data_IF_725443974452
#
_entry.id   IF_725443974452
#
_cell.length_a   1.000
_cell.length_b   1.000
_cell.length_c   1.000
_cell.angle_alpha   90.00
_cell.angle_beta   90.00
_cell.angle_gamma   90.00
#
_symmetry.space_group_name_H-M   'P 1'
#
loop_
_entity.id
_entity.type
_entity.pdbx_description
1 polymer ?
#
# COMPACT_ATOMS: atom_id res chain seq x y z
N UNK A 1 4.60 39.26 52.39
CA UNK A 1 3.19 38.75 51.36
C UNK A 1 3.31 36.86 51.36
N UNK A 2 2.39 36.13 52.09
CA UNK A 2 2.57 34.50 51.74
C UNK A 2 2.71 34.19 50.81
N UNK A 3 4.04 32.96 50.36
CA UNK A 3 4.47 32.73 49.00
C UNK A 3 3.29 31.27 49.11
N UNK A 4 2.33 31.47 48.05
CA UNK A 4 1.94 29.74 47.25
C UNK A 4 2.73 28.54 47.47
N UNK A 5 2.42 27.74 48.30
CA UNK A 5 2.79 27.02 48.11
C UNK A 5 2.42 25.94 47.41
N UNK A 6 2.43 25.65 45.66
CA UNK A 6 2.89 24.99 44.92
C UNK A 6 2.53 24.03 45.28
N UNK A 7 0.85 22.72 45.45
CA UNK A 7 1.18 21.39 45.25
C UNK A 7 1.44 21.21 44.14
N UNK A 8 2.62 20.60 43.92
CA UNK A 8 3.24 19.50 43.19
C UNK A 8 1.52 18.31 42.37
N UNK A 9 1.48 17.70 41.80
CA UNK A 9 0.76 16.34 41.09
C UNK A 9 0.69 15.66 42.73
N UNK A 10 -0.31 14.63 42.73
CA UNK A 10 -0.55 13.60 44.13
C UNK A 10 0.62 12.66 43.55
N UNK A 11 1.48 11.96 43.98
CA UNK A 11 2.61 10.92 44.01
C UNK A 11 1.01 9.63 43.70
N UNK A 12 1.75 9.07 42.36
CA UNK A 12 0.94 7.49 42.25
C UNK A 12 0.98 6.53 42.91
N UNK A 13 -0.26 6.12 43.35
CA UNK A 13 -0.45 4.85 44.42
C UNK A 13 -0.25 3.84 43.79
N UNK A 14 0.22 2.99 45.05
CA UNK A 14 0.80 1.69 44.38
C UNK A 14 0.17 1.24 43.62
N UNK A 15 -1.40 0.77 43.47
CA UNK A 15 -2.16 0.09 42.76
C UNK A 15 -1.81 0.75 41.08
N UNK A 16 -1.70 2.00 40.94
CA UNK A 16 -1.33 2.80 39.29
C UNK A 16 -0.10 1.88 39.24
N UNK A 17 1.10 2.55 40.05
CA UNK A 17 2.43 1.65 40.17
C UNK A 17 2.44 0.30 39.65
N UNK A 18 2.04 -0.89 39.78
CA UNK A 18 1.24 -2.17 40.00
C UNK A 18 0.91 -2.33 38.56
N UNK A 19 -0.42 -1.58 38.45
CA UNK A 19 -0.95 -1.48 36.89
C UNK A 19 -0.08 -0.97 35.77
N UNK A 20 0.58 0.03 35.67
CA UNK A 20 1.58 0.49 35.03
C UNK A 20 2.88 -0.31 34.79
N UNK A 21 3.15 -1.06 35.58
CA UNK A 21 4.73 -1.60 35.22
C UNK A 21 3.92 -2.71 34.80
N UNK A 22 3.09 -3.38 34.64
CA UNK A 22 3.02 -4.53 33.88
C UNK A 22 1.85 -4.60 32.56
N UNK A 23 1.19 -3.34 32.24
CA UNK A 23 0.07 -3.48 31.36
C UNK A 23 1.12 -2.71 30.14
N UNK A 24 1.68 -1.59 30.81
CA UNK A 24 2.84 -0.90 29.53
C UNK A 24 3.79 -2.26 28.95
N UNK A 25 4.49 -2.73 29.35
CA UNK A 25 5.21 -4.20 28.83
C UNK A 25 3.90 -5.09 27.49
N UNK A 26 3.16 -5.42 28.44
CA UNK A 26 2.44 -6.15 28.08
C UNK A 26 2.24 -6.06 26.60
N UNK A 27 1.60 -4.43 26.67
CA UNK A 27 1.23 -3.67 25.36
C UNK A 27 1.99 -3.78 24.45
N UNK A 28 3.31 -3.28 24.65
CA UNK A 28 4.58 -3.33 23.86
C UNK A 28 4.98 -4.49 23.49
N UNK A 29 4.46 -5.57 24.27
CA UNK A 29 5.16 -6.95 23.30
C UNK A 29 4.16 -7.37 22.44
N UNK A 30 2.62 -6.71 22.60
CA UNK A 30 2.02 -7.29 21.54
C UNK A 30 1.89 -6.68 20.28
N UNK A 31 2.39 -5.36 20.79
CA UNK A 31 2.80 -4.33 19.42
C UNK A 31 3.49 -4.83 18.63
N UNK A 32 4.79 -5.34 19.13
CA UNK A 32 5.73 -5.58 18.22
C UNK A 32 5.54 -7.14 17.59
N UNK A 33 4.53 -7.86 18.29
CA UNK A 33 4.58 -9.31 17.49
C UNK A 33 3.64 -8.79 16.31
N UNK A 34 2.29 -7.69 17.10
CA UNK A 34 1.35 -6.93 15.15
C UNK A 34 2.13 -6.55 14.49
N UNK A 35 3.59 -5.83 14.72
CA UNK A 35 4.39 -4.90 13.67
C UNK A 35 4.92 -6.03 12.99
N UNK A 36 5.47 -6.87 13.30
CA UNK A 36 6.24 -8.20 12.47
C UNK A 36 4.70 -9.08 11.84
N UNK A 37 4.03 -9.62 12.47
CA UNK A 37 2.76 -9.93 11.35
C UNK A 37 2.46 -9.10 10.50
N UNK A 38 2.17 -7.97 10.60
CA UNK A 38 2.32 -6.60 9.68
C UNK A 38 3.16 -6.97 8.24
N UNK A 39 4.51 -6.61 9.16
CA UNK A 39 5.44 -6.74 8.23
C UNK A 39 5.61 -7.63 6.78
N UNK A 40 5.28 -9.44 7.88
CA UNK A 40 5.57 -10.91 7.12
C UNK A 40 3.81 -10.76 6.04
N UNK A 41 2.75 -10.03 6.91
CA UNK A 41 1.67 -10.22 5.52
C UNK A 41 1.97 -9.07 4.46
N UNK A 42 2.50 -7.88 4.43
CA UNK A 42 3.16 -7.27 3.46
C UNK A 42 3.87 -8.03 2.58
N UNK A 43 4.77 -8.18 3.05
CA UNK A 43 6.08 -9.51 1.91
C UNK A 43 4.91 -10.52 1.76
N UNK A 44 4.44 -11.14 2.05
CA UNK A 44 3.75 -12.88 1.63
C UNK A 44 2.57 -12.25 0.64
N UNK A 45 2.17 -11.05 0.98
CA UNK A 45 0.94 -10.78 -0.11
C UNK A 45 2.07 -10.10 -2.11
N UNK A 46 2.83 -9.74 -1.85
CA UNK A 46 3.83 -9.20 -2.62
C UNK A 46 4.41 -10.47 -3.40
N UNK A 47 5.37 -11.27 -2.75
CA UNK A 47 5.25 -12.89 -3.15
C UNK A 47 4.04 -13.33 -3.88
N UNK A 48 2.57 -13.54 -3.53
CA UNK A 48 1.54 -13.82 -3.82
C UNK A 48 1.18 -13.44 -5.56
N UNK A 49 1.77 -11.63 -5.56
CA UNK A 49 1.25 -10.90 -6.48
C UNK A 49 1.97 -11.52 -7.88
N UNK A 50 3.73 -11.63 -7.27
CA UNK A 50 4.39 -11.77 -8.17
C UNK A 50 4.43 -13.46 -8.99
N UNK A 51 3.83 -14.12 -7.99
CA UNK A 51 3.54 -15.78 -8.37
C UNK A 51 2.43 -15.85 -9.00
N UNK A 52 1.58 -14.87 -8.70
CA UNK A 52 0.41 -15.24 -9.54
C UNK A 52 0.34 -14.35 -11.26
N UNK A 53 0.83 -13.48 -10.73
CA UNK A 53 1.33 -12.66 -12.65
C UNK A 53 2.21 -13.61 -13.19
N UNK A 54 3.11 -14.66 -12.55
CA UNK A 54 4.27 -15.43 -13.39
C UNK A 54 2.87 -16.67 -13.42
N UNK A 55 2.37 -16.81 -13.37
CA UNK A 55 1.19 -18.35 -13.86
C UNK A 55 0.82 -17.78 -14.49
N UNK A 56 -0.10 -16.52 -14.42
CA UNK A 56 -0.82 -15.66 -15.79
C UNK A 56 0.05 -15.27 -16.76
N UNK A 57 0.80 -15.40 -16.92
CA UNK A 57 2.16 -15.19 -17.93
C UNK A 57 2.32 -16.12 -18.61
N UNK A 58 2.53 -17.47 -17.90
CA UNK A 58 2.37 -18.75 -18.70
C UNK A 58 1.23 -19.54 -19.61
N UNK A 59 0.67 -19.10 -18.83
CA UNK A 59 -1.25 -19.15 -19.41
C UNK A 59 -1.07 -18.14 -20.60
N UNK A 60 -1.09 -17.30 -20.31
CA UNK A 60 -1.79 -16.15 -21.44
C UNK A 60 -1.80 -16.21 -23.28
N UNK A 61 -2.43 -15.95 -23.58
CA UNK A 61 -2.17 -16.61 -25.14
C UNK A 61 -2.27 -15.29 -26.07
N UNK A 62 -1.54 -14.62 -27.38
CA UNK A 62 -1.35 -13.98 -28.07
C UNK A 62 -2.79 -13.97 -28.88
N UNK A 63 -3.48 -13.16 -28.86
CA UNK A 63 -4.64 -13.43 -29.77
C UNK A 63 -4.67 -11.88 -31.09
N UNK A 64 -4.89 -11.93 -32.10
CA UNK A 64 -5.18 -10.91 -33.05
C UNK A 64 -6.26 -9.97 -32.37
N UNK A 65 -6.53 -8.67 -32.53
CA UNK A 65 -7.49 -7.51 -31.85
C UNK A 65 -9.15 -7.31 -32.54
N UNK A 66 -8.63 -7.32 -33.83
CA UNK A 66 -9.98 -7.72 -35.06
C UNK A 66 -10.73 -8.61 -35.34
N UNK A 67 -11.03 -9.34 -34.89
CA UNK A 67 -11.74 -10.64 -34.15
C UNK A 67 -11.62 -11.13 -32.77
N UNK A 68 -12.73 -11.45 -32.42
CA UNK A 68 -13.04 -12.47 -31.07
C UNK A 68 -12.93 -14.05 -31.45
N UNK A 69 -12.31 -14.69 -31.18
CA UNK A 69 -12.35 -16.07 -31.69
C UNK A 69 -13.00 -16.81 -30.34
N UNK A 70 -14.06 -17.58 -30.58
CA UNK A 70 -14.63 -18.26 -29.72
C UNK A 70 -13.61 -19.59 -28.98
N UNK A 71 -12.53 -19.82 -29.97
CA UNK A 71 -11.56 -21.18 -29.35
C UNK A 71 -11.02 -21.06 -27.68
N UNK A 72 -10.78 -19.13 -27.66
CA UNK A 72 -10.05 -18.89 -26.61
C UNK A 72 -10.90 -18.15 -25.24
N UNK A 73 -12.39 -18.71 -25.43
CA UNK A 73 -13.22 -18.28 -24.38
C UNK A 73 -12.52 -18.63 -23.11
N UNK A 74 -12.89 -17.94 -22.13
CA UNK A 74 -12.38 -18.56 -20.69
C UNK A 74 -10.67 -17.89 -20.66
N UNK A 75 -9.86 -18.10 -21.67
CA UNK A 75 -8.65 -17.94 -21.19
C UNK A 75 -8.02 -16.26 -21.05
N UNK A 76 -6.91 -16.81 -20.45
CA UNK A 76 -6.53 -15.18 -20.43
C UNK A 76 -5.98 -14.74 -21.50
N UNK A 77 -6.02 -13.52 -22.20
CA UNK A 77 -5.36 -13.20 -23.18
C UNK A 77 -4.93 -12.17 -23.27
N UNK A 78 -3.75 -11.96 -24.33
CA UNK A 78 -3.48 -10.55 -24.30
C UNK A 78 -3.48 -9.82 -26.20
N UNK A 79 -3.63 -8.64 -26.28
CA UNK A 79 -3.38 -8.47 -28.08
C UNK A 79 -2.95 -6.85 -28.31
N UNK A 80 -2.61 -6.78 -29.61
CA UNK A 80 -1.60 -5.63 -29.55
C UNK A 80 -1.99 -4.97 -30.99
N UNK A 81 -2.22 -3.74 -30.62
CA UNK A 81 -3.10 -3.29 -31.85
C UNK A 81 -2.41 -1.52 -31.80
N UNK A 82 -2.77 -0.65 -32.71
CA UNK A 82 -2.79 0.79 -32.86
C UNK A 82 -3.66 1.29 -31.70
N UNK A 83 -3.56 1.75 -30.92
CA UNK A 83 -4.01 2.60 -29.88
C UNK A 83 -4.47 4.38 -30.32
N UNK A 84 -4.87 4.49 -30.70
CA UNK A 84 -5.53 6.40 -30.56
C UNK A 84 -6.77 6.72 -29.88
N UNK A 85 -6.60 8.09 -28.87
CA UNK A 85 -7.17 8.96 -28.16
C UNK A 85 -7.91 10.42 -28.97
N UNK A 86 -8.85 10.71 -28.48
CA UNK A 86 -9.62 11.59 -28.93
C UNK A 86 -9.87 12.75 -27.64
N UNK A 87 -9.24 12.56 -27.21
CA UNK A 87 -9.78 13.13 -25.46
C UNK A 87 -8.57 13.56 -24.74
N UNK A 88 -7.33 12.83 -24.95
CA UNK A 88 -5.45 12.94 -24.65
C UNK A 88 -5.53 12.08 -23.29
N UNK A 89 -4.56 12.94 -22.53
CA UNK A 89 -4.43 12.29 -21.24
C UNK A 89 -3.65 13.42 -20.07
N UNK A 90 -4.52 13.79 -19.35
CA UNK A 90 -4.49 15.05 -18.08
C UNK A 90 -3.76 14.52 -16.61
N UNK A 91 -3.09 15.22 -16.08
CA UNK A 91 -2.94 15.30 -14.99
C UNK A 91 -3.47 16.74 -14.20
N UNK A 92 -4.84 16.38 -13.18
CA UNK A 92 -5.28 17.18 -12.32
C UNK A 92 -4.45 18.21 -11.50
N UNK A 93 -3.44 17.29 -10.91
CA UNK A 93 -3.11 17.70 -9.43
C UNK A 93 -1.90 18.72 -10.04
N UNK A 94 -1.41 18.33 -11.47
CA UNK A 94 0.20 19.46 -11.68
C UNK A 94 -0.89 20.17 -12.77
N UNK A 95 -1.79 20.27 -13.22
CA UNK A 95 -2.48 21.21 -14.70
C UNK A 95 -2.36 21.13 -15.78
N UNK A 96 -1.73 20.14 -15.89
CA UNK A 96 -1.33 19.63 -17.12
C UNK A 96 -1.85 18.93 -18.06
N UNK A 97 -2.09 19.09 -19.47
CA UNK A 97 -2.90 18.19 -20.46
C UNK A 97 -2.46 17.92 -22.02
N UNK A 98 -2.14 17.11 -21.95
CA UNK A 98 -1.70 16.62 -23.28
C UNK A 98 -2.73 15.48 -24.29
N UNK A 99 -2.31 15.83 -25.73
CA UNK A 99 -2.86 14.91 -26.71
C UNK A 99 -2.47 13.21 -27.13
N UNK A 100 -2.33 12.35 -25.77
CA UNK A 100 -1.17 11.58 -25.78
C UNK A 100 -1.94 10.41 -24.95
N UNK A 101 -1.92 9.24 -25.36
CA UNK A 101 -2.72 8.26 -25.02
C UNK A 101 -2.23 7.82 -23.53
N UNK A 102 -1.67 8.72 -22.41
CA UNK A 102 -1.01 8.22 -21.29
C UNK A 102 -0.01 9.52 -20.69
N UNK A 103 -0.07 9.69 -19.40
CA UNK A 103 1.24 10.80 -18.70
C UNK A 103 1.72 9.67 -17.66
N UNK A 104 3.23 9.29 -17.11
CA UNK A 104 3.83 8.48 -16.73
C UNK A 104 3.99 9.98 -15.64
N UNK A 105 3.88 9.74 -14.61
CA UNK A 105 4.83 11.02 -13.34
C UNK A 105 5.44 9.58 -13.03
N UNK A 106 7.02 10.41 -12.83
CA UNK A 106 7.85 10.03 -12.29
C UNK A 106 8.22 11.09 -11.09
N UNK A 107 8.34 10.17 -9.67
CA UNK A 107 8.65 11.18 -9.02
C UNK A 107 9.93 9.98 -7.98
N UNK A 108 10.40 11.15 -7.33
CA UNK A 108 11.99 10.78 -6.77
C UNK A 108 11.70 11.28 -5.39
N UNK A 109 12.42 10.33 -4.25
CA UNK A 109 12.51 11.08 -2.97
C UNK A 109 13.97 11.03 -2.96
N UNK A 110 14.67 12.36 -2.53
CA UNK A 110 15.87 12.32 -2.10
C UNK A 110 15.62 12.15 -0.47
N UNK A 111 16.99 10.64 0.12
CA UNK A 111 17.34 10.21 1.65
C UNK A 111 17.85 11.02 1.52
N UNK A 112 18.24 11.99 3.40
CA UNK A 112 19.44 12.25 3.30
C UNK A 112 20.38 11.39 4.22
#
# INVERSE_FOLDING_TARGET
>A
MPSETQFGPPPKSFLELLITSVLGPLLGVLLLLAAGALLVWNEIRTLHRTHDLAAAQAKVVAVNADRVDPAHEGALVHTTGEADTREGAADPDLGVAFPVLSLRRHVEIYQW
#
